data_IF_924191846312
#
_entry.id   IF_924191846312
#
_cell.length_a   1.000
_cell.length_b   1.000
_cell.length_c   1.000
_cell.angle_alpha   90.00
_cell.angle_beta   90.00
_cell.angle_gamma   90.00
#
_symmetry.space_group_name_H-M   'P 1'
#
loop_
_entity.id
_entity.type
_entity.pdbx_description
1 polymer ?
#
# COMPACT_ATOMS: atom_id res chain seq x y z
N UNK A 1 0.54 -5.36 -7.12
CA UNK A 1 1.58 -4.35 -6.61
C UNK A 1 2.72 -4.51 -7.30
N UNK A 2 3.76 -3.34 -7.55
CA UNK A 2 4.78 -2.79 -8.16
C UNK A 2 6.19 -2.92 -6.91
N UNK A 3 7.62 -2.68 -7.60
CA UNK A 3 8.13 -3.03 -6.93
C UNK A 3 8.63 -2.01 -6.49
N UNK A 4 8.70 -1.72 -5.13
CA UNK A 4 8.90 -0.56 -4.30
C UNK A 4 10.85 -0.95 -3.67
N UNK A 5 11.68 -0.71 -4.58
CA UNK A 5 13.10 -1.36 -4.60
C UNK A 5 13.83 0.20 -3.99
N UNK A 6 14.39 0.37 -3.50
CA UNK A 6 15.00 1.61 -3.03
C UNK A 6 16.08 2.08 -4.20
N UNK A 7 16.42 3.34 -4.72
CA UNK A 7 17.14 3.63 -6.18
C UNK A 7 16.79 5.38 -5.80
N UNK A 8 17.76 6.09 -6.86
CA UNK A 8 17.94 7.34 -7.04
C UNK A 8 16.97 7.97 -7.51
N UNK A 9 15.78 8.51 -7.37
CA UNK A 9 14.92 9.03 -8.29
C UNK A 9 15.85 10.22 -8.94
N UNK A 10 15.60 10.16 -10.72
CA UNK A 10 16.00 11.90 -11.06
C UNK A 10 14.72 13.18 -11.12
N UNK A 11 14.54 14.16 -10.83
CA UNK A 11 14.19 15.08 -9.94
C UNK A 11 13.52 15.29 -12.43
N UNK A 12 12.18 16.00 -12.14
CA UNK A 12 11.70 16.19 -13.40
C UNK A 12 12.68 16.74 -14.65
N UNK A 13 13.22 17.33 -14.39
CA UNK A 13 14.60 17.97 -15.52
C UNK A 13 14.83 17.31 -15.73
N UNK A 14 15.66 16.16 -15.61
CA UNK A 14 16.25 15.20 -15.63
C UNK A 14 15.47 13.91 -15.95
N UNK A 15 14.99 13.81 -15.45
CA UNK A 15 14.01 12.49 -16.01
C UNK A 15 13.49 12.39 -17.49
N UNK A 16 12.85 13.78 -17.36
CA UNK A 16 11.89 14.23 -18.90
C UNK A 16 13.05 13.96 -20.48
N UNK A 17 14.94 14.30 -20.03
CA UNK A 17 15.53 13.35 -21.45
C UNK A 17 15.47 12.44 -21.52
N UNK A 18 15.55 11.34 -20.81
CA UNK A 18 15.16 9.68 -21.05
C UNK A 18 13.99 9.31 -21.41
N UNK A 19 12.97 10.36 -21.79
CA UNK A 19 11.36 9.88 -21.85
C UNK A 19 10.84 9.27 -22.81
N UNK A 20 12.20 9.29 -23.99
CA UNK A 20 12.04 8.27 -24.82
C UNK A 20 12.82 7.17 -25.06
N UNK A 21 13.77 6.99 -24.52
CA UNK A 21 14.58 5.80 -24.26
C UNK A 21 13.58 4.95 -22.96
N UNK A 22 12.86 4.99 -22.10
CA UNK A 22 11.86 4.40 -21.05
C UNK A 22 10.50 4.01 -22.18
N UNK A 23 10.07 4.87 -23.11
CA UNK A 23 8.98 4.56 -23.85
C UNK A 23 9.66 3.39 -25.05
N UNK A 24 10.65 3.75 -25.15
CA UNK A 24 11.34 2.47 -26.60
C UNK A 24 11.92 0.96 -25.69
N UNK A 25 12.23 1.14 -24.94
CA UNK A 25 12.08 0.62 -23.64
C UNK A 25 11.30 -0.34 -22.84
N UNK A 26 10.27 0.38 -22.52
CA UNK A 26 8.92 0.02 -22.39
C UNK A 26 8.46 -1.32 -23.22
N UNK A 27 7.88 -0.62 -24.53
CA UNK A 27 7.40 -0.89 -25.79
C UNK A 27 8.85 -2.63 -25.64
N UNK A 28 9.72 -2.54 -25.85
CA UNK A 28 10.61 -3.62 -26.58
C UNK A 28 10.38 -4.86 -25.31
N UNK A 29 10.15 -4.14 -24.21
CA UNK A 29 9.79 -5.19 -23.19
C UNK A 29 8.70 -5.82 -23.50
N UNK A 30 7.86 -5.23 -23.18
CA UNK A 30 6.03 -5.40 -23.92
C UNK A 30 6.15 -6.09 -24.69
N UNK A 31 6.70 -6.21 -25.87
CA UNK A 31 6.97 -6.95 -26.92
C UNK A 31 7.25 -8.33 -26.59
N UNK A 32 8.45 -8.69 -26.46
CA UNK A 32 9.32 -9.44 -25.51
C UNK A 32 8.11 -10.20 -24.79
N UNK A 33 7.52 -9.69 -23.61
CA UNK A 33 6.49 -10.47 -22.64
C UNK A 33 5.52 -10.95 -23.96
N UNK A 34 5.17 -10.42 -24.42
CA UNK A 34 3.76 -10.71 -25.61
C UNK A 34 4.40 -11.76 -26.04
N UNK A 35 5.49 -11.86 -26.63
CA UNK A 35 5.83 -12.73 -27.60
C UNK A 35 6.42 -14.21 -26.98
N UNK A 36 6.43 -14.23 -25.79
CA UNK A 36 6.86 -15.69 -24.79
C UNK A 36 5.46 -15.42 -24.24
N UNK A 37 4.10 -14.97 -24.42
CA UNK A 37 3.28 -15.06 -23.10
C UNK A 37 1.57 -15.45 -23.70
N UNK A 38 2.33 -14.95 -25.19
CA UNK A 38 1.08 -14.85 -25.50
C UNK A 38 0.23 -16.22 -25.76
N UNK A 39 0.95 -17.26 -26.19
CA UNK A 39 0.01 -19.01 -26.16
C UNK A 39 0.01 -19.40 -25.01
N UNK A 40 0.35 -19.11 -24.38
CA UNK A 40 0.27 -19.45 -22.75
C UNK A 40 -1.24 -19.51 -22.35
N UNK A 41 -1.66 -21.22 -22.26
CA UNK A 41 -3.13 -21.17 -21.54
C UNK A 41 -2.54 -21.49 -20.24
N UNK A 42 -3.24 -21.02 -18.94
CA UNK A 42 -3.43 -21.43 -17.94
C UNK A 42 -4.38 -22.30 -17.35
N UNK A 43 -4.47 -23.42 -16.62
CA UNK A 43 -4.99 -24.25 -16.48
C UNK A 43 -6.50 -23.50 -15.58
N UNK A 44 -6.14 -22.61 -14.63
CA UNK A 44 -7.61 -21.64 -14.13
C UNK A 44 -7.46 -20.47 -14.05
N UNK A 45 -8.28 -19.70 -13.72
CA UNK A 45 -8.30 -18.58 -13.56
C UNK A 45 -8.37 -18.26 -12.19
N UNK A 46 -7.24 -17.32 -11.96
CA UNK A 46 -6.54 -17.00 -10.64
C UNK A 46 -6.81 -15.79 -10.59
N UNK A 47 -7.25 -15.00 -9.29
CA UNK A 47 -7.77 -13.79 -9.09
C UNK A 47 -7.92 -13.18 -7.68
N UNK A 48 -7.84 -11.95 -7.48
CA UNK A 48 -7.75 -11.51 -5.92
C UNK A 48 -8.38 -9.97 -5.73
N UNK A 49 -8.42 -9.65 -4.77
CA UNK A 49 -8.53 -8.27 -4.85
C UNK A 49 -7.68 -7.66 -3.72
N UNK A 50 -7.58 -6.24 -3.79
CA UNK A 50 -6.83 -4.69 -3.11
C UNK A 50 -7.21 -4.66 -2.37
N UNK A 51 -7.13 -3.87 -1.56
CA UNK A 51 -8.39 -3.30 0.04
C UNK A 51 -7.00 -2.33 0.26
N UNK A 52 -7.21 -0.57 0.56
CA UNK A 52 -6.67 0.07 1.19
C UNK A 52 -7.19 0.64 2.45
N UNK A 53 -6.85 1.01 3.10
CA UNK A 53 -7.04 1.11 4.82
C UNK A 53 -6.24 2.65 5.17
N UNK A 54 -7.35 3.49 5.51
CA UNK A 54 -6.64 4.71 6.09
C UNK A 54 -6.03 4.27 7.62
N UNK A 55 -5.62 4.26 8.23
CA UNK A 55 -4.88 4.57 9.74
C UNK A 55 -5.29 5.93 10.55
N UNK A 56 -6.85 5.30 11.00
CA UNK A 56 -7.64 6.31 12.01
C UNK A 56 -6.77 6.48 13.43
N UNK A 57 -6.14 7.38 14.17
CA UNK A 57 -6.38 7.08 15.67
C UNK A 57 -7.50 8.33 16.18
N UNK A 58 -8.33 7.86 17.27
CA UNK A 58 -9.56 7.82 17.98
C UNK A 58 -9.26 7.91 19.38
N UNK A 59 -9.22 9.65 19.39
CA UNK A 59 -9.44 9.78 20.87
C UNK A 59 -11.19 10.36 21.52
N UNK A 60 -11.18 8.99 22.50
CA UNK A 60 -12.40 9.11 22.69
C UNK A 60 -13.01 9.78 23.98
N UNK A 61 -12.17 10.87 24.18
CA UNK A 61 -12.45 11.26 25.31
C UNK A 61 -12.35 12.85 24.99
N UNK A 62 -11.79 13.30 23.72
CA UNK A 62 -11.89 14.24 22.99
C UNK A 62 -13.32 14.40 21.66
N UNK A 63 -13.53 12.88 21.86
CA UNK A 63 -14.26 12.58 20.50
C UNK A 63 -13.92 13.08 19.25
N UNK A 64 -12.95 13.10 19.18
CA UNK A 64 -11.88 13.21 17.89
C UNK A 64 -11.17 11.98 17.38
N UNK A 65 -11.24 12.37 15.72
CA UNK A 65 -10.13 11.21 14.94
C UNK A 65 -9.17 12.17 14.70
N UNK A 66 -8.21 11.42 13.97
CA UNK A 66 -6.82 11.97 13.21
C UNK A 66 -6.36 11.00 12.25
N UNK A 67 -5.74 11.42 11.34
CA UNK A 67 -5.41 10.62 10.72
C UNK A 67 -3.46 10.27 11.11
N UNK A 68 -3.35 8.74 11.58
CA UNK A 68 -2.07 8.26 12.03
C UNK A 68 -1.21 8.31 11.11
N UNK A 69 0.15 8.95 10.80
CA UNK A 69 1.18 8.67 9.94
C UNK A 69 1.86 7.41 9.89
N UNK A 70 1.86 6.57 11.29
CA UNK A 70 2.63 5.41 11.43
C UNK A 70 1.80 4.15 10.80
N UNK A 71 2.31 4.30 9.21
CA UNK A 71 1.69 2.92 8.46
C UNK A 71 2.73 2.52 8.57
N UNK A 72 4.28 2.99 8.42
CA UNK A 72 5.42 2.30 8.76
C UNK A 72 5.78 1.55 9.18
N UNK A 73 5.46 1.92 10.47
CA UNK A 73 6.00 1.46 11.73
C UNK A 73 4.89 0.12 12.22
N UNK A 74 3.74 0.37 11.34
CA UNK A 74 2.29 -0.83 11.74
C UNK A 74 2.78 -2.28 10.11
N UNK A 75 3.83 -1.51 9.19
CA UNK A 75 3.87 -2.06 7.81
C UNK A 75 5.15 -3.31 8.41
N UNK A 76 6.25 -2.57 9.00
CA UNK A 76 7.49 -3.39 9.65
C UNK A 76 7.15 -4.42 10.75
N UNK A 77 5.55 -4.42 11.25
CA UNK A 77 5.04 -5.95 12.00
C UNK A 77 4.37 -6.91 11.08
N UNK A 78 3.64 -6.08 9.80
CA UNK A 78 2.61 -6.67 8.98
C UNK A 78 3.52 -7.46 7.66
N UNK A 79 4.58 -7.13 7.56
CA UNK A 79 5.15 -8.31 6.40
C UNK A 79 6.30 -8.88 7.09
N UNK A 80 5.97 -9.29 8.43
CA UNK A 80 7.19 -10.27 8.86
C UNK A 80 6.67 -11.51 8.42
N UNK A 81 5.54 -11.54 8.51
CA UNK A 81 5.30 -13.60 7.71
C UNK A 81 5.55 -13.59 6.37
N UNK A 82 5.58 -12.86 5.73
CA UNK A 82 6.12 -12.66 4.00
C UNK A 82 7.84 -12.57 3.97
N UNK A 83 8.52 -11.68 4.69
CA UNK A 83 9.80 -11.76 4.97
C UNK A 83 10.56 -13.06 5.66
N UNK A 84 9.72 -13.62 6.93
CA UNK A 84 9.98 -14.97 7.17
C UNK A 84 10.11 -15.73 5.70
N UNK A 85 8.87 -16.00 4.92
CA UNK A 85 8.52 -17.16 4.07
C UNK A 85 9.54 -17.12 3.17
N UNK A 86 9.68 -15.34 2.33
CA UNK A 86 10.81 -15.30 1.18
C UNK A 86 12.25 -16.15 1.73
N UNK A 87 12.58 -15.90 3.41
CA UNK A 87 13.83 -16.15 3.91
C UNK A 87 13.86 -17.58 4.15
N UNK A 88 12.80 -18.43 4.16
CA UNK A 88 12.81 -19.46 4.13
C UNK A 88 13.56 -19.74 5.78
N UNK A 89 13.15 -19.17 6.52
CA UNK A 89 12.39 -18.96 8.23
C UNK A 89 11.32 -20.17 8.39
N UNK A 90 10.54 -20.45 7.78
CA UNK A 90 9.48 -20.94 7.97
C UNK A 90 8.83 -21.14 6.27
N UNK A 91 7.82 -22.38 6.19
CA UNK A 91 7.58 -22.96 4.86
C UNK A 91 6.00 -22.62 5.05
N UNK A 92 5.30 -21.70 6.03
CA UNK A 92 4.19 -21.09 6.31
C UNK A 92 4.26 -19.84 5.36
N UNK A 93 3.22 -20.46 4.49
CA UNK A 93 2.73 -18.70 3.74
C UNK A 93 2.02 -17.81 4.23
N UNK A 94 2.25 -16.32 3.95
CA UNK A 94 1.47 -15.69 4.78
C UNK A 94 -0.20 -15.80 4.44
N UNK A 95 -0.66 -15.75 5.66
CA UNK A 95 -2.34 -15.20 5.36
C UNK A 95 -2.58 -14.15 4.36
N UNK A 96 -1.87 -13.00 4.52
CA UNK A 96 -2.12 -12.08 3.55
C UNK A 96 -0.84 -10.99 3.59
N UNK A 97 -0.67 -10.37 2.15
CA UNK A 97 0.54 -9.14 1.71
C UNK A 97 0.10 -7.82 2.14
N UNK A 98 1.01 -7.24 2.57
CA UNK A 98 0.91 -5.88 2.52
C UNK A 98 1.44 -5.12 2.03
N UNK A 99 1.37 -3.68 1.53
CA UNK A 99 2.04 -2.89 1.00
C UNK A 99 1.89 -1.26 1.70
N UNK A 100 2.89 -0.84 1.35
CA UNK A 100 2.44 0.65 1.47
C UNK A 100 2.34 1.40 0.18
N UNK A 101 0.96 2.79 0.54
CA UNK A 101 0.34 3.42 -0.29
C UNK A 101 0.89 5.00 -0.07
N UNK A 102 0.48 6.14 -1.48
CA UNK A 102 0.54 7.03 -1.67
C UNK A 102 0.47 7.65 -0.14
N UNK A 103 -0.15 7.65 0.84
CA UNK A 103 -0.54 8.40 1.93
C UNK A 103 0.65 7.60 3.26
N UNK A 104 1.18 8.27 4.05
CA UNK A 104 2.25 7.73 5.10
C UNK A 104 0.93 7.15 6.32
N UNK A 105 -0.59 7.80 5.91
CA UNK A 105 -1.76 7.27 7.47
C UNK A 105 -2.47 5.94 6.42
N UNK A 106 -1.63 5.29 4.88
CA UNK A 106 -2.42 4.27 4.27
C UNK A 106 -1.86 2.76 4.16
N UNK A 107 -2.69 1.58 4.38
CA UNK A 107 -1.90 0.24 4.16
C UNK A 107 -2.45 -0.13 3.17
N UNK A 108 -1.64 -1.09 1.88
CA UNK A 108 -2.93 -2.15 1.49
C UNK A 108 -2.48 -3.32 1.58
N UNK A 109 -3.64 -4.17 1.63
CA UNK A 109 -4.08 -5.64 2.01
C UNK A 109 -4.35 -6.44 0.94
N UNK A 110 -3.76 -7.59 0.44
CA UNK A 110 -4.33 -8.48 -0.50
C UNK A 110 -4.15 -9.81 0.00
N UNK A 111 -4.73 -11.18 -0.84
CA UNK A 111 -4.85 -12.25 0.10
C UNK A 111 -3.50 -12.82 -0.19
N UNK A 112 -2.91 -13.21 0.83
CA UNK A 112 -1.85 -14.36 0.42
C UNK A 112 -1.41 -15.11 -0.33
N UNK A 113 -2.82 -15.40 -1.10
CA UNK A 113 -2.45 -16.26 -2.59
C UNK A 113 -3.62 -15.69 -3.35
N UNK A 114 -3.83 -16.13 -4.69
CA UNK A 114 -4.78 -15.43 -5.42
C UNK A 114 -5.89 -16.97 -5.31
N UNK A 115 -7.09 -16.06 -4.98
CA UNK A 115 -8.26 -17.25 -5.17
C UNK A 115 -8.62 -17.90 -6.74
N UNK A 116 -9.02 -19.28 -6.54
CA UNK A 116 -9.19 -20.21 -7.76
C UNK A 116 -10.82 -19.53 -8.40
N UNK A 117 -11.03 -20.19 -9.20
CA UNK A 117 -12.09 -20.03 -10.33
C UNK A 117 -13.16 -20.85 -9.92
N UNK A 118 -13.89 -21.57 -8.58
CA UNK A 118 -14.42 -22.57 -7.87
C UNK A 118 -15.56 -21.26 -7.13
N UNK A 119 -16.82 -21.91 -7.06
CA UNK A 119 -17.98 -21.13 -6.16
C UNK A 119 -17.24 -20.76 -4.74
N UNK A 120 -16.80 -22.41 -4.45
CA UNK A 120 -15.78 -22.18 -3.40
C UNK A 120 -14.94 -21.28 -2.85
N UNK A 121 -14.22 -20.53 -3.61
CA UNK A 121 -13.65 -19.84 -4.01
C UNK A 121 -13.96 -18.23 -3.62
N UNK A 122 -15.24 -18.24 -3.77
CA UNK A 122 -15.81 -16.47 -3.70
C UNK A 122 -16.60 -16.59 -2.36
N UNK A 123 -16.34 -17.20 -1.72
CA UNK A 123 -16.95 -17.58 -0.17
C UNK A 123 -15.75 -17.12 0.52
N UNK A 124 -14.57 -17.43 0.20
CA UNK A 124 -13.08 -16.93 0.87
C UNK A 124 -12.48 -15.79 1.52
N UNK A 125 -13.61 -14.42 -0.11
CA UNK A 125 -13.15 -13.42 0.01
C UNK A 125 -13.85 -12.46 1.06
N UNK A 126 -15.00 -12.52 1.93
CA UNK A 126 -15.06 -11.47 3.11
C UNK A 126 -14.31 -12.04 4.07
N UNK A 127 -14.14 -13.52 4.69
CA UNK A 127 -13.31 -14.25 5.78
C UNK A 127 -11.81 -13.62 5.82
N UNK A 128 -11.32 -13.71 4.32
CA UNK A 128 -9.60 -13.20 4.31
C UNK A 128 -9.90 -11.73 4.30
N UNK A 129 -10.37 -10.42 4.16
CA UNK A 129 -11.18 -9.01 4.50
C UNK A 129 -10.91 -8.71 5.64
N UNK A 130 -11.98 -9.79 6.23
CA UNK A 130 -11.90 -9.56 7.96
C UNK A 130 -10.48 -10.20 8.56
N UNK A 131 -10.16 -11.39 8.39
CA UNK A 131 -8.75 -11.34 8.93
C UNK A 131 -7.80 -9.80 8.35
N UNK A 132 -7.62 -9.88 7.29
CA UNK A 132 -6.67 -8.78 7.13
C UNK A 132 -6.98 -7.41 7.60
N UNK A 133 -8.39 -7.34 8.47
CA UNK A 133 -8.84 -6.18 9.09
C UNK A 133 -8.06 -6.45 10.49
N UNK A 134 -8.59 -7.85 11.09
CA UNK A 134 -7.83 -7.96 12.04
C UNK A 134 -6.50 -7.87 12.45
N UNK A 135 -5.24 -8.24 11.33
CA UNK A 135 -4.04 -8.27 11.72
C UNK A 135 -3.64 -7.32 11.77
N UNK A 136 -4.17 -6.31 11.04
CA UNK A 136 -4.22 -5.13 11.05
C UNK A 136 -4.22 -4.20 12.16
N UNK A 137 -5.60 -4.54 12.90
CA UNK A 137 -5.69 -4.08 13.84
C UNK A 137 -4.76 -4.40 15.40
N UNK A 138 -4.29 -5.72 15.41
CA UNK A 138 -3.68 -6.48 16.31
C UNK A 138 -1.87 -5.72 15.77
N UNK A 139 -1.33 -5.01 14.61
CA UNK A 139 -0.49 -4.48 14.25
C UNK A 139 -0.41 -3.25 15.01
N UNK A 140 -1.36 -2.05 15.33
CA UNK A 140 -1.70 -0.79 15.07
C UNK A 140 -1.78 -0.68 16.68
N UNK A 141 -1.50 0.64 17.78
CA UNK A 141 -2.11 1.11 18.96
C UNK A 141 -3.49 0.95 19.47
N UNK A 142 -3.44 0.51 20.60
CA UNK A 142 -5.42 0.26 20.77
C UNK A 142 -6.29 1.64 20.84
N UNK A 143 -5.33 2.78 20.39
CA UNK A 143 -6.31 3.74 19.77
C UNK A 143 -6.53 3.98 18.38
N UNK A 144 -5.91 3.14 17.93
CA UNK A 144 -5.81 3.37 16.75
C UNK A 144 -6.81 1.83 15.61
N UNK A 145 -7.48 2.51 14.56
CA UNK A 145 -8.48 1.39 13.91
C UNK A 145 -7.96 1.55 12.05
N UNK A 146 -8.00 0.29 11.35
CA UNK A 146 -7.92 0.39 10.00
C UNK A 146 -9.46 0.57 9.33
N UNK A 147 -9.51 1.88 8.81
CA UNK A 147 -10.80 1.99 7.96
C UNK A 147 -10.69 2.07 6.35
N UNK A 148 -11.69 2.02 6.04
CA UNK A 148 -11.94 1.53 4.59
C UNK A 148 -12.55 2.53 4.08
N UNK A 149 -12.05 3.55 3.68
CA UNK A 149 -13.01 4.83 3.28
C UNK A 149 -11.84 5.56 2.37
N UNK A 150 -12.86 5.36 1.42
CA UNK A 150 -12.30 6.68 0.10
C UNK A 150 -11.10 7.88 0.36
N UNK A 151 -12.08 8.47 1.23
CA UNK A 151 -11.36 9.91 1.61
C UNK A 151 -11.79 9.99 3.26
N UNK A 152 -10.36 10.93 3.87
CA UNK A 152 -10.50 11.17 4.74
C UNK A 152 -11.22 12.73 5.20
N UNK A 153 -12.52 13.01 5.52
CA UNK A 153 -13.60 13.76 5.42
C UNK A 153 -12.48 15.20 5.98
N UNK A 154 -11.56 15.00 6.66
CA UNK A 154 -11.07 16.35 7.73
C UNK A 154 -9.21 16.43 7.21
N UNK A 155 -9.13 15.49 5.53
CA UNK A 155 -7.68 15.58 5.17
C UNK A 155 -7.61 17.11 4.72
N UNK A 156 -6.81 17.93 5.68
CA UNK A 156 -5.74 19.45 5.09
C UNK A 156 -6.92 20.46 6.12
N UNK A 157 -7.61 19.68 6.99
CA UNK A 157 -7.95 20.55 8.30
C UNK A 157 -6.89 20.93 9.17
N UNK A 158 -6.68 21.86 9.87
CA UNK A 158 -5.85 22.22 11.14
C UNK A 158 -5.70 21.14 12.04
N UNK A 159 -4.67 20.69 12.57
CA UNK A 159 -4.76 19.47 13.52
C UNK A 159 -5.19 18.37 13.22
N UNK A 160 -5.22 17.74 12.19
CA UNK A 160 -5.98 16.53 11.63
C UNK A 160 -5.16 14.94 11.12
N UNK A 161 -3.85 15.53 12.04
CA UNK A 161 -2.66 14.54 11.38
C UNK A 161 -2.03 14.14 13.36
N UNK A 162 -1.66 12.92 12.91
CA UNK A 162 -0.75 12.36 14.31
C UNK A 162 0.64 11.48 13.93
N UNK A 163 1.50 12.12 14.14
CA UNK A 163 1.74 13.80 14.48
C UNK A 163 1.74 14.92 13.75
N UNK A 164 1.58 15.86 14.03
CA UNK A 164 0.94 17.02 13.51
C UNK A 164 2.15 17.63 13.01
N UNK A 165 1.74 18.55 11.53
CA UNK A 165 2.99 18.96 10.75
C UNK A 165 2.32 20.22 10.25
N UNK A 166 3.34 20.92 9.77
CA UNK A 166 2.54 22.56 9.23
C UNK A 166 2.27 21.89 7.62
N UNK A 167 1.78 22.65 6.68
CA UNK A 167 1.50 22.81 5.39
C UNK A 167 2.81 23.25 5.18
N UNK A 168 2.75 23.61 3.64
CA UNK A 168 3.97 24.27 2.75
C UNK A 168 5.00 23.81 2.62
N UNK A 169 5.32 22.06 2.79
CA UNK A 169 6.43 21.58 2.15
C UNK A 169 6.66 21.78 0.91
N UNK A 170 7.84 21.15 0.72
CA UNK A 170 8.62 21.57 -1.10
C UNK A 170 7.99 20.52 -1.87
N UNK A 171 7.37 19.17 -1.66
CA UNK A 171 7.10 18.63 -2.52
C UNK A 171 5.64 18.71 -3.12
N UNK A 172 4.75 18.91 -2.24
CA UNK A 172 3.30 19.05 -2.41
C UNK A 172 3.27 20.70 -2.51
N UNK A 173 3.82 21.43 -1.84
CA UNK A 173 3.58 23.24 -2.48
C UNK A 173 2.05 23.36 -1.65
N UNK A 174 1.63 22.77 -0.59
CA UNK A 174 0.19 22.95 -0.44
C UNK A 174 0.38 23.49 0.84
N UNK A 175 -1.27 24.40 0.51
CA UNK A 175 -1.64 25.04 2.04
C UNK A 175 -2.31 24.56 2.72
N UNK A 176 -2.47 23.29 2.77
CA UNK A 176 -3.38 22.27 3.57
C UNK A 176 -2.72 21.10 3.94
N UNK A 177 -2.09 20.38 3.18
CA UNK A 177 -1.58 19.40 3.63
C UNK A 177 0.09 19.17 3.74
N UNK A 178 0.95 18.52 4.87
CA UNK A 178 1.99 19.06 4.88
C UNK A 178 3.17 17.62 3.98
N UNK A 179 4.30 17.63 3.74
CA UNK A 179 4.55 16.50 2.76
C UNK A 179 4.90 15.26 3.44
N UNK A 180 4.83 15.58 5.02
CA UNK A 180 4.27 14.06 5.90
C UNK A 180 3.17 13.76 5.67
N UNK A 181 2.61 13.91 5.09
CA UNK A 181 1.54 12.56 4.70
C UNK A 181 2.18 12.11 3.48
N UNK A 182 2.95 12.16 3.28
CA UNK A 182 3.34 11.83 1.64
C UNK A 182 4.62 10.68 2.13
N UNK A 183 4.15 9.05 1.68
CA UNK A 183 5.38 8.03 2.00
C UNK A 183 6.69 8.59 1.81
N UNK A 184 7.22 7.88 2.55
CA UNK A 184 8.39 8.32 2.79
C UNK A 184 9.89 6.90 1.56
N UNK A 185 9.24 6.32 1.31
CA UNK A 185 9.73 6.12 -0.17
C UNK A 185 10.15 7.15 -1.05
N UNK A 186 10.85 7.15 -1.83
CA UNK A 186 11.47 8.01 -2.42
C UNK A 186 11.01 8.16 -4.06
N UNK A 187 9.84 7.03 -4.14
CA UNK A 187 9.25 7.11 -5.62
C UNK A 187 7.84 7.98 -5.13
N UNK A 188 7.41 8.52 -4.33
CA UNK A 188 6.07 9.01 -3.65
C UNK A 188 6.29 10.98 -3.81
N UNK A 189 7.45 11.08 -3.17
CA UNK A 189 7.83 12.47 -2.86
C UNK A 189 8.40 13.31 -4.22
#
# INVERSE_FOLDING_TARGET
MGLLSLGTPLVWNEAKQYAEHVRTHGIEQFLNIYRSQKDKQNASLLWGDEIEYLVVKIDEKEKRTKLSLRAFDILDKLEIPERNYQSKKTDKEPDALWRPEYGRYMIEGTPGKPYGATFRDLLLVESNMKLRRKLAHEAMHEDEMPVTLVNYPRLGCPHELEPDYEPNGKACQSLFVPDEVINPHVRFP
#
